data_IF_511279529842
#
_entry.id   IF_511279529842
#
_cell.length_a   1.000
_cell.length_b   1.000
_cell.length_c   1.000
_cell.angle_alpha   90.00
_cell.angle_beta   90.00
_cell.angle_gamma   90.00
#
_symmetry.space_group_name_H-M   'P 1'
#
loop_
_entity.id
_entity.type
_entity.pdbx_description
1 polymer ?
#
# COMPACT_ATOMS: atom_id res chain seq x y z
N UNK A 1 21.68 -41.35 -5.27
CA UNK A 1 20.44 -40.50 -3.90
C UNK A 1 20.78 -39.24 -4.26
N UNK A 2 22.49 -39.08 -4.23
CA UNK A 2 22.72 -37.11 -4.23
C UNK A 2 21.89 -36.13 -5.71
N UNK A 3 21.37 -36.61 -6.39
CA UNK A 3 20.85 -35.99 -7.67
C UNK A 3 19.23 -35.60 -7.46
N UNK A 4 18.62 -36.59 -6.70
CA UNK A 4 17.36 -36.68 -6.35
C UNK A 4 17.06 -35.59 -5.04
N UNK A 5 17.90 -35.72 -4.09
CA UNK A 5 17.62 -34.74 -2.94
C UNK A 5 18.87 -32.97 -3.42
N UNK A 6 19.68 -33.01 -4.44
CA UNK A 6 20.08 -32.17 -4.35
C UNK A 6 18.95 -31.02 -5.38
N UNK A 7 17.72 -32.34 -5.92
CA UNK A 7 16.64 -31.20 -7.28
C UNK A 7 15.94 -30.74 -5.70
N UNK A 8 15.24 -31.50 -4.96
CA UNK A 8 14.24 -31.16 -4.31
C UNK A 8 15.15 -29.92 -3.32
N UNK A 9 16.11 -30.38 -2.89
CA UNK A 9 16.90 -28.93 -2.21
C UNK A 9 16.50 -27.22 -3.14
N UNK A 10 17.30 -27.66 -4.70
CA UNK A 10 16.95 -26.39 -5.36
C UNK A 10 15.43 -25.85 -5.47
N UNK A 11 14.38 -26.71 -5.40
CA UNK A 11 12.92 -26.34 -5.56
C UNK A 11 12.37 -25.66 -4.31
N UNK A 12 12.94 -26.21 -3.05
CA UNK A 12 12.88 -25.33 -1.59
C UNK A 12 13.67 -23.81 -1.87
N UNK A 13 14.65 -24.05 -2.53
CA UNK A 13 14.91 -22.57 -2.46
C UNK A 13 14.58 -21.63 -3.19
N UNK A 14 14.18 -22.45 -4.47
CA UNK A 14 13.41 -21.40 -5.42
C UNK A 14 11.88 -21.27 -4.66
N UNK A 15 11.33 -22.15 -4.30
CA UNK A 15 10.02 -21.61 -3.21
C UNK A 15 10.28 -20.19 -2.41
N UNK A 16 10.85 -20.43 -1.55
CA UNK A 16 11.44 -19.55 -0.43
C UNK A 16 12.08 -18.16 -1.10
N UNK A 17 12.58 -17.88 -2.25
CA UNK A 17 12.65 -17.12 -3.01
C UNK A 17 11.84 -16.23 -3.42
N UNK A 18 10.40 -16.87 -3.83
CA UNK A 18 9.37 -16.88 -4.51
C UNK A 18 8.63 -16.09 -3.40
N UNK A 19 8.60 -16.64 -2.36
CA UNK A 19 7.69 -16.11 -0.79
C UNK A 19 8.70 -15.23 -0.81
N UNK A 20 9.86 -14.66 -0.27
CA UNK A 20 10.56 -13.96 0.15
C UNK A 20 10.31 -12.66 -0.91
N UNK A 21 10.12 -12.52 -2.46
CA UNK A 21 9.92 -11.82 -3.04
C UNK A 21 8.27 -11.72 -3.45
N UNK A 22 6.88 -11.92 -2.81
CA UNK A 22 6.42 -11.32 -2.68
C UNK A 22 5.85 -11.21 -1.14
N UNK A 23 6.38 -11.26 -0.17
CA UNK A 23 6.76 -10.70 1.17
C UNK A 23 7.42 -8.95 0.91
N UNK A 24 8.55 -8.82 -0.16
CA UNK A 24 9.10 -8.30 0.17
C UNK A 24 7.89 -7.01 -0.96
N UNK A 25 7.11 -7.51 -1.78
CA UNK A 25 6.12 -6.04 -2.79
C UNK A 25 5.48 -5.74 -1.66
N UNK A 26 4.68 -6.85 -0.47
CA UNK A 26 3.86 -6.29 0.09
C UNK A 26 4.28 -5.20 0.92
N UNK A 27 5.37 -5.74 1.72
CA UNK A 27 5.79 -4.64 2.57
C UNK A 27 6.54 -3.31 2.02
N UNK A 28 6.63 -3.19 0.62
CA UNK A 28 6.78 -2.12 -0.13
C UNK A 28 5.87 -1.41 0.18
N UNK A 29 4.06 -1.69 -0.03
CA UNK A 29 2.74 -1.17 -0.26
C UNK A 29 2.90 -0.85 0.84
N UNK A 30 2.96 -1.71 2.05
CA UNK A 30 2.90 -0.77 3.38
C UNK A 30 3.70 0.16 3.69
N UNK A 31 4.56 0.65 3.42
CA UNK A 31 5.58 1.10 3.72
C UNK A 31 5.55 3.09 2.75
N UNK A 32 5.05 2.39 1.89
CA UNK A 32 4.85 3.81 0.73
C UNK A 32 3.51 4.36 1.44
N UNK A 33 2.74 3.92 1.49
CA UNK A 33 1.52 4.65 2.31
C UNK A 33 1.86 5.32 3.96
N UNK A 34 2.65 4.57 4.49
CA UNK A 34 2.97 4.88 5.56
C UNK A 34 3.47 6.52 5.81
N UNK A 35 4.99 6.08 4.43
CA UNK A 35 5.62 7.62 4.34
C UNK A 35 4.48 8.59 3.67
N UNK A 36 3.55 7.94 3.13
CA UNK A 36 2.96 9.27 2.15
C UNK A 36 2.08 9.65 3.33
N UNK A 37 1.30 9.20 4.60
CA UNK A 37 0.94 9.27 5.81
C UNK A 37 1.54 10.34 6.76
N UNK A 38 3.03 9.87 6.89
CA UNK A 38 3.77 11.13 7.61
C UNK A 38 3.93 12.23 7.02
N UNK A 39 4.30 12.06 5.60
CA UNK A 39 4.63 13.53 5.17
C UNK A 39 3.24 14.75 4.81
N UNK A 40 1.93 13.68 4.76
CA UNK A 40 0.89 14.44 5.26
C UNK A 40 1.02 15.56 6.43
N UNK A 41 0.69 14.65 7.18
CA UNK A 41 0.98 14.99 9.07
C UNK A 41 2.04 16.56 8.71
N UNK A 42 3.12 16.41 8.36
CA UNK A 42 4.36 17.22 8.17
C UNK A 42 3.25 18.04 7.35
N UNK A 43 2.44 18.47 6.76
CA UNK A 43 2.04 19.60 5.29
C UNK A 43 0.88 19.87 6.68
N UNK A 44 -0.45 19.55 6.45
CA UNK A 44 -1.29 19.58 7.16
C UNK A 44 -1.78 19.76 9.05
N UNK A 45 -0.33 19.28 9.22
CA UNK A 45 -0.22 19.18 10.73
C UNK A 45 -1.43 17.96 11.73
N UNK A 46 -1.08 17.79 12.55
CA UNK A 46 -1.67 16.20 13.19
C UNK A 46 -2.93 16.58 13.49
N UNK A 47 -3.98 15.34 13.57
CA UNK A 47 -5.49 15.31 13.76
C UNK A 47 -6.34 15.76 12.42
N UNK A 48 -5.72 15.93 11.42
CA UNK A 48 -6.70 16.20 10.37
C UNK A 48 -6.61 15.16 9.35
N UNK A 49 -8.13 14.72 8.90
CA UNK A 49 -7.77 13.44 7.89
C UNK A 49 -7.26 14.07 6.54
N UNK A 50 -5.97 12.80 6.26
CA UNK A 50 -5.51 12.92 5.22
C UNK A 50 -6.14 13.31 3.52
N UNK A 51 -7.52 12.82 3.48
CA UNK A 51 -8.16 13.52 2.12
C UNK A 51 -7.79 14.92 2.55
N UNK A 52 -8.31 15.70 3.70
CA UNK A 52 -8.95 17.49 4.14
C UNK A 52 -7.21 17.70 3.51
N UNK A 53 -6.48 17.04 4.16
CA UNK A 53 -5.14 17.83 3.64
C UNK A 53 -4.90 17.99 2.31
N UNK A 54 -4.98 16.69 1.63
CA UNK A 54 -4.79 16.48 -0.17
C UNK A 54 -5.88 17.52 -0.80
N UNK A 55 -7.14 17.68 -0.30
CA UNK A 55 -8.15 18.56 -1.14
C UNK A 55 -7.75 20.20 -0.96
N UNK A 56 -6.63 20.53 0.37
CA UNK A 56 -6.55 21.68 0.50
C UNK A 56 -6.08 22.82 -0.90
N UNK A 57 -6.41 23.67 -0.87
CA UNK A 57 -5.88 24.47 -1.65
C UNK A 57 -4.67 24.81 -1.72
N UNK A 58 -4.79 25.39 -0.78
CA UNK A 58 -3.43 25.89 0.53
C UNK A 58 -1.95 25.23 0.23
N UNK A 59 -2.44 23.63 -0.09
CA UNK A 59 -1.48 22.75 0.14
C UNK A 59 -0.99 22.13 -1.33
N UNK A 60 -1.83 22.53 -2.29
CA UNK A 60 -1.78 22.32 -3.71
C UNK A 60 -0.31 21.53 -4.16
N UNK A 61 0.81 22.41 -4.50
CA UNK A 61 2.16 22.48 -4.73
C UNK A 61 2.63 21.60 -3.76
N UNK A 62 2.74 21.64 -2.44
CA UNK A 62 3.20 20.22 -1.59
C UNK A 62 2.96 19.29 -1.84
N UNK A 63 1.40 18.90 -2.22
CA UNK A 63 0.42 17.43 -2.87
C UNK A 63 1.18 16.93 -3.90
N UNK A 64 1.73 18.01 -4.85
CA UNK A 64 1.82 17.39 -6.33
C UNK A 64 3.28 17.00 -6.12
N UNK A 65 4.21 17.67 -5.66
CA UNK A 65 5.53 17.36 -5.29
C UNK A 65 5.54 16.17 -4.44
N UNK A 66 4.47 15.52 -3.40
CA UNK A 66 4.68 14.65 -2.39
C UNK A 66 3.84 13.22 -3.56
N UNK A 67 2.89 13.42 -4.42
CA UNK A 67 2.20 12.33 -4.88
C UNK A 67 3.07 12.01 -6.49
N UNK A 68 4.00 13.48 -6.91
CA UNK A 68 4.58 13.33 -8.39
C UNK A 68 3.74 13.16 -9.08
N UNK A 69 2.35 14.05 -9.33
CA UNK A 69 1.71 13.80 -9.88
C UNK A 69 0.52 14.99 -9.58
N UNK A 70 -0.26 15.29 -10.64
CA UNK A 70 -1.64 16.70 -10.50
C UNK A 70 -2.03 16.39 -9.62
N UNK A 71 -2.89 16.95 -8.89
CA UNK A 71 -3.71 17.21 -7.69
C UNK A 71 -4.73 16.44 -8.00
N UNK A 72 -5.44 16.46 -9.04
CA UNK A 72 -6.71 15.86 -9.40
C UNK A 72 -6.19 14.14 -9.72
N UNK A 73 -5.41 13.53 -9.85
CA UNK A 73 -4.65 12.34 -9.48
C UNK A 73 -4.22 12.28 -8.10
N UNK A 74 -4.20 12.78 -6.95
CA UNK A 74 -3.55 12.38 -5.65
C UNK A 74 -4.65 12.24 -4.99
N UNK A 75 -6.03 11.93 -5.10
CA UNK A 75 -6.92 11.46 -4.28
C UNK A 75 -6.68 9.99 -4.33
N UNK A 76 -6.91 9.41 -5.93
CA UNK A 76 -7.26 8.52 -6.62
C UNK A 76 -6.14 7.25 -6.17
N UNK A 77 -5.08 8.17 -6.43
CA UNK A 77 -3.74 7.55 -6.07
C UNK A 77 -3.57 7.47 -4.23
N UNK A 78 -4.06 8.02 -3.54
CA UNK A 78 -3.65 7.64 -2.36
C UNK A 78 -5.27 6.91 -1.62
N UNK A 79 -6.48 6.74 -2.46
CA UNK A 79 -7.72 5.99 -2.44
C UNK A 79 -6.65 4.24 -2.97
N UNK A 80 -5.96 4.17 -3.82
CA UNK A 80 -5.66 2.68 -4.32
C UNK A 80 -4.54 2.11 -3.29
N UNK A 81 -3.62 3.26 -2.97
CA UNK A 81 -2.76 2.82 -1.78
C UNK A 81 -3.28 2.17 -0.61
N UNK A 82 -3.82 3.49 0.01
CA UNK A 82 -5.12 2.63 1.06
C UNK A 82 -5.39 1.55 1.04
N UNK A 83 -6.68 1.01 -0.27
CA UNK A 83 -7.03 0.31 -0.71
C UNK A 83 -5.96 -1.66 -0.47
N UNK A 84 -4.82 -1.20 -1.07
CA UNK A 84 -3.84 -2.00 -1.49
C UNK A 84 -3.59 -2.44 -0.01
N UNK A 85 -2.96 -1.29 1.09
CA UNK A 85 -2.56 -1.56 2.31
C UNK A 85 -3.58 -2.29 3.26
N UNK A 86 -4.90 -1.78 2.94
CA UNK A 86 -5.83 -2.13 3.96
C UNK A 86 -6.34 -3.86 3.52
N UNK A 87 -6.32 -4.26 2.47
CA UNK A 87 -5.98 -5.47 1.77
C UNK A 87 -5.11 -6.10 2.64
N UNK A 88 -4.14 -5.89 2.79
CA UNK A 88 -2.62 -6.72 3.20
C UNK A 88 -2.67 -6.38 4.82
N UNK A 89 -2.99 -5.56 5.24
CA UNK A 89 -2.95 -5.51 6.61
C UNK A 89 -4.19 -6.23 7.74
N UNK A 90 -5.88 -5.79 6.89
CA UNK A 90 -7.22 -6.11 7.42
C UNK A 90 -7.78 -7.01 6.83
N UNK A 91 -7.48 -7.98 6.11
CA UNK A 91 -7.73 -8.55 4.92
C UNK A 91 -9.17 -9.56 5.04
N UNK A 92 -9.49 -9.53 6.74
CA UNK A 92 -10.61 -10.01 7.23
C UNK A 92 -11.58 -8.84 7.37
N UNK A 93 -11.52 -7.55 7.93
CA UNK A 93 -12.80 -6.40 7.75
C UNK A 93 -12.43 -6.05 6.08
N UNK A 94 -11.83 -6.22 5.21
CA UNK A 94 -11.91 -5.69 4.17
C UNK A 94 -13.00 -6.83 3.35
N UNK A 95 -12.62 -8.15 3.58
CA UNK A 95 -14.16 -8.91 2.95
C UNK A 95 -15.07 -8.79 3.36
N UNK A 96 -15.38 -8.50 4.66
CA UNK A 96 -17.15 -7.98 5.12
C UNK A 96 -17.39 -6.97 4.76
N UNK A 97 -16.40 -6.14 4.48
CA UNK A 97 -16.94 -4.62 4.55
C UNK A 97 -17.34 -4.76 2.65
N UNK A 98 -16.54 -5.34 1.60
CA UNK A 98 -16.73 -5.90 0.69
C UNK A 98 -18.11 -6.89 0.28
N UNK A 99 -18.42 -7.76 1.34
CA UNK A 99 -19.60 -8.14 0.78
C UNK A 99 -20.89 -7.33 1.59
N UNK A 100 -21.07 -6.89 2.62
CA UNK A 100 -22.05 -5.71 2.85
C UNK A 100 -22.26 -4.72 1.81
N UNK A 101 -21.12 -4.01 1.17
CA UNK A 101 -21.17 -3.14 -0.20
C UNK A 101 -21.87 -3.53 -1.31
N UNK A 102 -21.46 -5.42 -1.60
CA UNK A 102 -22.04 -5.68 -2.97
C UNK A 102 -23.76 -6.21 -2.87
N UNK A 103 -24.38 -5.78 -1.91
CA UNK A 103 -25.46 -6.45 -1.78
C UNK A 103 -26.72 -5.37 -1.73
N UNK A 104 -26.04 -3.81 -1.91
CA UNK A 104 -26.82 -2.99 -2.43
C UNK A 104 -26.34 -2.73 -3.79
#
# INVERSE_FOLDING_TARGET
MYKKELSKMHERVRRYIEISNDMFEKLKDIQQLDYIKAELVKIGGQGKPYRSIIDAPCFKQKIEELFDKPIEEAHAEYDRMLDRRNGLVHPFLMREWKTQNSSK
#
